data_IF_637392023283
#
_entry.id   IF_637392023283
#
_cell.length_a   1.000
_cell.length_b   1.000
_cell.length_c   1.000
_cell.angle_alpha   90.00
_cell.angle_beta   90.00
_cell.angle_gamma   90.00
#
_symmetry.space_group_name_H-M   'P 1'
#
loop_
_entity.id
_entity.type
_entity.pdbx_description
1 polymer ?
#
# COMPACT_ATOMS: atom_id res chain seq x y z
N UNK A 1 -33.43 -11.61 -24.22
CA UNK A 1 -33.09 -10.05 -23.93
C UNK A 1 -31.59 -10.70 -22.86
N UNK A 2 -30.20 -10.68 -23.64
CA UNK A 2 -29.08 -10.71 -23.06
C UNK A 2 -28.65 -10.66 -24.43
N UNK A 3 -27.89 -10.08 -24.78
CA UNK A 3 -26.98 -9.50 -25.61
C UNK A 3 -26.36 -7.87 -26.10
N UNK A 4 -26.33 -7.04 -24.51
CA UNK A 4 -25.73 -5.97 -24.42
C UNK A 4 -24.45 -5.92 -23.48
N UNK A 5 -24.55 -6.91 -22.72
CA UNK A 5 -22.91 -7.21 -22.11
C UNK A 5 -21.99 -7.63 -22.79
N UNK A 6 -21.81 -7.94 -23.77
CA UNK A 6 -20.79 -8.33 -24.43
C UNK A 6 -19.72 -7.10 -25.88
N UNK A 7 -20.56 -6.02 -25.78
CA UNK A 7 -19.95 -4.64 -26.61
C UNK A 7 -18.43 -4.46 -25.94
N UNK A 8 -17.53 -4.27 -26.63
CA UNK A 8 -16.61 -3.58 -26.18
C UNK A 8 -16.51 -2.10 -25.51
N UNK A 9 -17.58 -1.35 -26.12
CA UNK A 9 -17.37 -0.04 -26.26
C UNK A 9 -18.51 0.43 -25.20
N UNK A 10 -19.80 -0.43 -24.92
CA UNK A 10 -20.65 -0.60 -23.65
C UNK A 10 -19.51 -0.51 -22.52
N UNK A 11 -18.15 -1.04 -22.09
CA UNK A 11 -18.04 -1.58 -20.77
C UNK A 11 -17.12 0.10 -20.39
N UNK A 12 -17.03 0.64 -18.95
CA UNK A 12 -16.57 1.49 -18.32
C UNK A 12 -14.79 1.25 -18.89
N UNK A 13 -14.39 2.85 -19.07
CA UNK A 13 -12.89 2.70 -19.50
C UNK A 13 -12.10 2.60 -17.97
N UNK A 14 -11.04 1.96 -18.51
CA UNK A 14 -9.74 1.35 -17.69
C UNK A 14 -10.29 2.60 -15.93
N UNK A 15 -9.64 3.96 -16.27
CA UNK A 15 -10.03 5.32 -14.87
C UNK A 15 -11.22 5.16 -14.26
N UNK A 16 -12.59 4.65 -15.44
CA UNK A 16 -13.51 4.46 -14.67
C UNK A 16 -14.08 3.46 -13.56
N UNK A 17 -13.13 3.05 -13.73
CA UNK A 17 -13.37 1.21 -13.20
C UNK A 17 -12.45 1.77 -11.15
N UNK A 18 -12.92 1.86 -10.47
CA UNK A 18 -13.15 1.81 -8.87
C UNK A 18 -11.63 1.09 -8.29
N UNK A 19 -10.92 0.64 -7.63
CA UNK A 19 -9.36 0.10 -6.72
C UNK A 19 -9.93 -1.12 -6.77
N UNK A 20 -9.61 -2.10 -7.32
CA UNK A 20 -10.06 -3.84 -7.29
C UNK A 20 -10.03 -3.85 -5.69
N UNK A 21 -9.55 -3.31 -4.78
CA UNK A 21 -9.11 -3.86 -3.53
C UNK A 21 -10.18 -2.56 -2.54
N UNK A 22 -11.11 -3.08 -2.18
CA UNK A 22 -11.74 -2.20 -0.65
C UNK A 22 -11.16 -1.81 0.04
N UNK A 23 -11.30 -0.64 0.52
CA UNK A 23 -10.59 0.22 1.25
C UNK A 23 -10.59 -0.40 2.83
N UNK A 24 -11.28 -1.05 3.40
CA UNK A 24 -11.51 -1.70 4.66
C UNK A 24 -10.73 -3.01 4.28
N UNK A 25 -9.72 -3.69 3.15
CA UNK A 25 -9.07 -4.61 2.79
C UNK A 25 -7.65 -4.40 2.85
N UNK A 26 -7.59 -2.99 3.11
CA UNK A 26 -6.31 -2.15 2.89
C UNK A 26 -5.50 -2.31 4.08
N UNK A 27 -3.93 -2.55 3.81
CA UNK A 27 -3.61 -2.78 5.08
C UNK A 27 -2.49 -1.29 5.25
N UNK A 28 -3.07 -0.59 6.62
CA UNK A 28 -2.19 0.81 6.60
C UNK A 28 -0.67 0.27 7.62
N UNK A 29 0.13 0.94 7.45
CA UNK A 29 1.41 1.49 8.41
C UNK A 29 1.00 1.06 9.86
N UNK A 30 1.82 0.64 10.74
CA UNK A 30 1.55 0.75 11.98
C UNK A 30 2.25 1.88 12.42
N UNK A 31 2.13 2.20 13.70
CA UNK A 31 2.83 3.68 14.36
C UNK A 31 4.11 3.34 14.69
N UNK A 32 4.38 1.99 15.07
CA UNK A 32 6.15 1.64 14.96
C UNK A 32 6.69 1.09 13.61
N UNK A 33 6.33 0.97 12.46
CA UNK A 33 6.54 0.82 10.85
C UNK A 33 6.89 2.13 10.53
N UNK A 34 5.99 2.94 10.80
CA UNK A 34 6.25 4.41 9.93
C UNK A 34 7.63 5.75 11.00
N UNK A 35 7.29 5.32 12.57
CA UNK A 35 8.23 5.20 13.47
C UNK A 35 10.13 4.94 13.16
N UNK A 36 10.05 3.52 12.66
CA UNK A 36 11.01 2.79 11.87
C UNK A 36 11.59 3.42 10.61
N UNK A 37 10.60 3.53 9.44
CA UNK A 37 10.69 4.11 8.19
C UNK A 37 11.28 5.47 8.14
N UNK A 38 10.71 6.77 9.23
CA UNK A 38 11.36 7.78 9.67
C UNK A 38 12.49 7.62 10.62
N UNK A 39 12.88 7.23 10.93
CA UNK A 39 14.29 7.39 11.63
C UNK A 39 15.14 6.82 10.57
N UNK A 40 15.00 5.82 9.99
CA UNK A 40 16.56 5.14 8.42
C UNK A 40 15.88 6.34 7.68
N UNK A 41 14.80 7.01 7.22
CA UNK A 41 15.03 8.32 6.53
C UNK A 41 16.11 9.36 7.14
N UNK A 42 15.34 9.67 8.26
CA UNK A 42 16.92 10.71 8.93
C UNK A 42 17.89 10.28 9.14
N UNK A 43 18.50 9.00 9.23
CA UNK A 43 19.80 8.36 9.41
C UNK A 43 20.55 8.72 7.48
N UNK A 44 19.52 8.60 6.67
CA UNK A 44 19.87 8.81 5.19
C UNK A 44 20.22 10.46 5.35
N UNK A 45 19.78 11.40 6.29
CA UNK A 45 19.53 12.71 5.95
C UNK A 45 18.52 13.05 5.02
N UNK A 46 17.35 12.42 4.80
CA UNK A 46 16.20 12.90 4.66
C UNK A 46 15.15 13.15 6.22
N UNK A 47 14.52 14.70 5.35
CA UNK A 47 13.50 14.69 6.21
C UNK A 47 11.96 14.15 6.39
N UNK A 48 11.83 13.13 5.65
CA UNK A 48 10.63 12.32 5.61
C UNK A 48 10.87 11.16 4.46
N UNK A 49 10.31 10.18 5.43
CA UNK A 49 10.87 8.37 4.58
C UNK A 49 10.19 8.61 3.36
N UNK A 50 10.64 8.28 2.24
CA UNK A 50 9.87 7.44 0.64
C UNK A 50 9.04 5.96 0.85
N UNK A 51 9.01 5.28 -0.49
CA UNK A 51 8.19 4.47 -0.08
C UNK A 51 9.02 3.53 0.27
N UNK A 52 10.66 3.32 0.32
CA UNK A 52 11.39 2.63 0.33
C UNK A 52 11.41 1.98 1.50
N UNK A 53 11.35 3.46 1.91
CA UNK A 53 12.05 3.45 3.48
C UNK A 53 10.16 1.98 4.55
N UNK A 54 9.48 3.17 3.84
CA UNK A 54 8.09 2.37 3.84
C UNK A 54 7.79 0.80 3.91
N UNK A 55 8.50 0.64 3.24
CA UNK A 55 8.37 -0.95 2.34
C UNK A 55 9.09 -1.60 3.26
N UNK A 56 10.09 -0.86 3.41
CA UNK A 56 11.73 -1.58 4.51
C UNK A 56 10.92 -1.76 5.68
N UNK A 57 10.06 -0.75 6.45
CA UNK A 57 9.77 -1.11 7.67
C UNK A 57 8.63 -2.52 7.41
N UNK A 58 7.80 -2.92 6.67
CA UNK A 58 7.21 -3.35 6.15
C UNK A 58 7.21 -4.92 6.29
N UNK A 59 8.39 -4.99 5.39
CA UNK A 59 9.41 -6.37 5.31
C UNK A 59 9.99 -6.73 6.57
N UNK A 60 10.22 -5.69 7.25
CA UNK A 60 11.24 -6.04 8.54
C UNK A 60 10.78 -6.04 9.72
N UNK A 61 9.06 -5.33 10.25
CA UNK A 61 8.50 -5.24 11.28
C UNK A 61 7.23 -6.06 10.95
N UNK A 62 6.57 -6.70 12.32
CA UNK A 62 4.77 -7.03 12.93
C UNK A 62 4.25 -6.07 12.82
N UNK A 63 2.93 -6.17 13.24
CA UNK A 63 2.47 -5.45 13.55
C UNK A 63 2.19 -4.74 14.89
N UNK A 64 3.05 -5.63 16.03
CA UNK A 64 3.74 -5.01 17.06
C UNK A 64 5.10 -4.25 17.12
N UNK A 65 5.11 -3.99 16.05
CA UNK A 65 6.90 -3.80 16.22
C UNK A 65 8.07 -4.12 16.18
N UNK A 66 7.83 -5.47 16.48
CA UNK A 66 8.67 -6.67 16.49
C UNK A 66 9.75 -6.97 15.08
N UNK A 67 10.57 -7.58 15.11
CA UNK A 67 11.33 -7.90 14.03
C UNK A 67 10.40 -9.01 13.74
N UNK A 68 10.25 -9.08 12.22
CA UNK A 68 9.55 -10.68 11.71
C UNK A 68 10.69 -11.77 12.10
N UNK A 69 10.15 -12.34 11.97
CA UNK A 69 11.09 -14.00 12.25
C UNK A 69 10.87 -14.11 10.45
N UNK A 70 12.17 -14.58 10.08
CA UNK A 70 12.31 -14.73 8.52
C UNK A 70 12.05 -16.10 8.53
#
# INVERSE_FOLDING_TARGET
>A
MRRVLNDPKSRPKPWQKGNPKPAAARTPLTTAQKQAAQARAREAGRRYPNLVDNMWATAQLDARGQPKAE
#
